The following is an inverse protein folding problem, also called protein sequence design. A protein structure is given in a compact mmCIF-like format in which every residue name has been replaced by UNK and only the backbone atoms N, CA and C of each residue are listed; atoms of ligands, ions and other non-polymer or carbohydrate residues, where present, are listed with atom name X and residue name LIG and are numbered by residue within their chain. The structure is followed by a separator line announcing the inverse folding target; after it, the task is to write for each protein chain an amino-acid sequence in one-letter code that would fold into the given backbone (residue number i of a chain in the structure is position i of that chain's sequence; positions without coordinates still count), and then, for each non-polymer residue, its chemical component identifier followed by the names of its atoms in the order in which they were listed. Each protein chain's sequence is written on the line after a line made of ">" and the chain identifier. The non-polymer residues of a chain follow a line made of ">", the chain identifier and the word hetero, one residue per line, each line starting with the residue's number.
data_IF_756462148800
#
_entry.id   IF_756462148800
#
_cell.length_a   1.000
_cell.length_b   1.000
_cell.length_c   1.000
_cell.angle_alpha   90.00
_cell.angle_beta   90.00
_cell.angle_gamma   90.00
#
_symmetry.space_group_name_H-M   'P 1'
#
loop_
_entity.id
_entity.type
_entity.pdbx_description
1 polymer ?
#
# COMPACT_ATOMS: atom_id res chain seq x y z
N UNK A 1 -36.46 -9.26 -11.93
CA UNK A 1 -35.37 -10.00 -10.35
C UNK A 1 -34.10 -10.68 -11.07
N UNK A 2 -33.04 -9.61 -10.50
CA UNK A 2 -31.53 -9.62 -10.64
C UNK A 2 -31.42 -10.73 -10.01
N UNK A 3 -30.67 -11.55 -10.89
CA UNK A 3 -30.34 -13.02 -11.57
C UNK A 3 -28.61 -12.89 -11.14
N UNK A 4 -28.04 -12.05 -10.02
CA UNK A 4 -27.10 -11.92 -9.75
C UNK A 4 -26.76 -12.18 -8.12
N UNK A 5 -25.51 -13.39 -7.79
CA UNK A 5 -25.49 -13.35 -6.38
C UNK A 5 -25.10 -12.38 -5.73
N UNK A 6 -25.27 -11.71 -4.78
CA UNK A 6 -24.93 -10.93 -4.59
C UNK A 6 -23.19 -11.30 -3.90
N UNK A 7 -22.53 -10.19 -3.91
CA UNK A 7 -20.87 -10.77 -3.93
C UNK A 7 -20.76 -10.73 -2.55
N UNK A 8 -19.64 -11.91 -2.33
CA UNK A 8 -18.79 -12.26 -0.91
C UNK A 8 -18.54 -10.50 -0.07
N UNK A 9 -18.87 -10.12 0.80
CA UNK A 9 -19.05 -9.13 1.68
C UNK A 9 -17.22 -9.01 1.88
N UNK A 10 -16.58 -10.49 2.31
CA UNK A 10 -15.10 -10.26 2.43
C UNK A 10 -14.44 -10.15 1.33
N UNK A 11 -14.82 -10.51 0.36
CA UNK A 11 -13.93 -10.35 -1.07
C UNK A 11 -14.29 -8.68 -1.74
N UNK A 12 -15.38 -7.99 -1.42
CA UNK A 12 -15.74 -6.69 -1.38
C UNK A 12 -14.72 -6.00 -0.42
N UNK A 13 -14.87 -6.13 0.85
CA UNK A 13 -13.71 -5.46 1.83
C UNK A 13 -12.48 -5.74 1.48
N UNK A 14 -11.78 -7.00 1.15
CA UNK A 14 -10.47 -7.25 0.60
C UNK A 14 -10.28 -5.85 -0.30
N UNK A 15 -11.41 -6.25 -1.54
CA UNK A 15 -10.97 -5.03 -2.95
C UNK A 15 -11.19 -3.98 -2.52
N UNK A 16 -11.44 -3.44 -1.28
CA UNK A 16 -11.67 -1.80 -0.78
C UNK A 16 -10.21 -1.61 -0.11
N UNK A 17 -10.28 -2.31 0.68
CA UNK A 17 -9.00 -2.13 1.59
C UNK A 17 -7.72 -2.16 0.99
N UNK A 18 -7.18 -3.36 -0.55
CA UNK A 18 -6.22 -3.05 -0.85
C UNK A 18 -6.03 -1.69 -2.01
N UNK A 19 -7.35 -1.26 -2.28
CA UNK A 19 -7.79 -0.37 -3.69
C UNK A 19 -7.26 1.12 -3.05
N UNK A 20 -8.01 1.32 -1.49
CA UNK A 20 -8.52 2.67 -0.80
C UNK A 20 -7.77 2.93 0.71
N UNK A 21 -7.65 1.59 0.93
CA UNK A 21 -7.40 1.93 2.44
C UNK A 21 -5.45 1.63 3.35
N UNK A 22 -4.91 0.76 2.31
CA UNK A 22 -3.47 0.20 2.50
C UNK A 22 -2.69 0.89 2.14
N UNK A 23 -2.29 1.72 0.69
CA UNK A 23 -1.63 2.71 0.72
C UNK A 23 -1.46 3.68 1.49
N UNK A 24 -2.83 4.07 1.74
CA UNK A 24 -3.28 5.49 2.53
C UNK A 24 -2.57 4.92 4.26
N UNK A 25 -2.67 4.07 4.45
CA UNK A 25 -2.59 3.89 6.01
C UNK A 25 -0.75 3.62 5.74
N UNK A 26 -0.34 2.76 5.24
CA UNK A 26 1.08 2.81 5.05
C UNK A 26 1.61 4.06 4.55
N UNK A 27 1.43 4.77 3.88
CA UNK A 27 1.73 6.27 3.75
C UNK A 27 1.67 7.41 5.06
N UNK A 28 1.05 7.34 5.34
CA UNK A 28 1.10 7.74 6.93
C UNK A 28 2.15 7.30 7.80
N UNK A 29 2.06 5.95 8.05
CA UNK A 29 3.39 5.28 8.72
C UNK A 29 4.14 5.27 8.31
N UNK A 30 4.57 5.62 6.96
CA UNK A 30 6.13 5.96 5.99
C UNK A 30 6.27 7.24 6.63
N UNK A 31 5.23 8.21 6.14
CA UNK A 31 5.63 9.47 6.67
C UNK A 31 6.02 9.77 8.13
N UNK A 32 5.45 9.31 9.28
CA UNK A 32 5.73 9.57 10.57
C UNK A 32 7.22 8.86 10.87
N UNK A 33 7.62 7.91 10.00
CA UNK A 33 9.05 7.36 10.01
C UNK A 33 10.14 8.13 9.28
N UNK A 34 9.59 8.64 8.36
CA UNK A 34 10.66 9.73 7.33
C UNK A 34 10.67 11.19 8.64
N UNK A 35 9.64 11.70 9.17
CA UNK A 35 9.84 12.28 10.16
C UNK A 35 10.28 12.13 11.65
N UNK A 36 9.93 10.95 12.24
CA UNK A 36 10.56 10.58 13.56
C UNK A 36 12.15 9.51 13.58
N UNK A 37 12.05 8.95 12.73
CA UNK A 37 13.48 8.01 12.22
C UNK A 37 14.63 9.28 12.08
N UNK A 38 15.78 8.42 12.40
CA UNK A 38 17.06 8.98 12.68
C UNK A 38 18.35 8.43 11.66
N UNK A 39 18.98 8.87 11.20
CA UNK A 39 19.77 8.09 10.16
C UNK A 39 19.40 7.32 8.49
N UNK A 40 20.25 5.62 9.03
CA UNK A 40 19.86 4.96 7.68
C UNK A 40 18.09 4.63 7.59
N UNK A 41 17.68 4.37 8.87
CA UNK A 41 16.35 4.06 8.86
C UNK A 41 15.28 4.98 7.61
N UNK A 42 15.62 6.02 7.80
CA UNK A 42 14.56 6.62 7.01
C UNK A 42 14.82 7.13 5.76
N UNK A 43 15.85 6.49 4.81
CA UNK A 43 16.05 6.51 3.37
C UNK A 43 14.81 5.14 2.95
N UNK A 44 15.17 3.75 3.31
CA UNK A 44 13.55 2.94 3.04
C UNK A 44 12.25 3.52 3.14
N UNK A 45 12.26 4.44 4.29
CA UNK A 45 10.70 5.27 4.52
C UNK A 45 10.55 5.87 3.74
N UNK A 46 11.25 6.66 2.99
CA UNK A 46 11.34 7.64 1.85
C UNK A 46 11.16 7.43 0.38
N UNK A 47 11.39 5.94 0.40
CA UNK A 47 11.02 5.39 -1.07
C UNK A 47 9.97 4.86 -0.57
N UNK A 48 9.32 3.96 0.44
CA UNK A 48 8.32 3.53 0.66
C UNK A 48 7.21 4.74 0.38
N UNK A 49 7.43 6.08 0.97
CA UNK A 49 6.45 6.90 1.24
C UNK A 49 6.29 7.32 -0.65
N UNK A 50 7.13 7.41 -0.96
CA UNK A 50 7.58 7.63 -2.76
C UNK A 50 6.49 6.93 -3.51
N UNK A 51 6.82 5.59 -2.53
CA UNK A 51 5.87 4.66 -3.70
C UNK A 51 4.60 4.40 -3.35
N UNK A 52 4.38 4.54 -2.30
CA UNK A 52 2.60 5.23 -1.98
C UNK A 52 1.86 5.69 -2.49
N UNK A 53 2.84 7.07 -2.65
CA UNK A 53 2.00 8.54 -3.05
C UNK A 53 2.00 7.96 -4.35
N UNK A 54 2.80 7.66 -4.70
CA UNK A 54 2.68 7.24 -6.71
C UNK A 54 1.47 6.17 -6.58
N UNK A 55 1.12 4.80 -5.83
CA UNK A 55 0.43 4.36 -6.32
C UNK A 55 -1.22 5.12 -5.75
N UNK A 56 -1.31 5.81 -4.80
CA UNK A 56 -1.92 6.76 -4.67
C UNK A 56 -3.00 7.73 -5.57
N UNK A 57 -1.69 8.37 -6.42
CA UNK A 57 -2.24 9.20 -7.48
C UNK A 57 -2.35 8.16 -8.73
N UNK A 58 -1.85 7.25 -8.46
CA UNK A 58 -2.74 6.44 -10.22
C UNK A 58 -3.94 5.86 -9.70
N UNK A 59 -4.31 5.59 -8.34
CA UNK A 59 -5.46 4.87 -8.09
C UNK A 59 -6.80 6.67 -8.26
N UNK A 60 -6.36 7.43 -7.67
CA UNK A 60 -7.21 8.85 -7.92
C UNK A 60 -7.04 9.35 -9.30
N UNK A 61 -6.33 9.34 -9.98
CA UNK A 61 -5.90 9.83 -11.63
C UNK A 61 -7.02 10.37 -12.26
N UNK A 62 -7.94 8.83 -12.60
CA UNK A 62 -9.31 9.02 -13.27
C UNK A 62 -10.39 9.80 -12.73
N UNK A 63 -10.31 10.10 -11.16
CA UNK A 63 -11.25 11.45 -10.84
C UNK A 63 -10.74 12.49 -11.13
N UNK A 64 -9.46 12.61 -11.17
CA UNK A 64 -8.71 13.65 -11.44
C UNK A 64 -8.26 14.39 -12.66
N UNK A 65 -9.44 13.64 -13.64
CA UNK A 65 -9.05 13.61 -15.25
C UNK A 65 -7.56 13.04 -15.76
N UNK A 66 -6.66 12.55 -15.30
CA UNK A 66 -5.37 12.64 -15.56
C UNK A 66 -4.80 11.54 -16.44
N UNK A 67 -5.98 10.50 -17.10
CA UNK A 67 -6.02 9.88 -17.46
C UNK A 67 -5.01 9.45 -18.83
N UNK A 68 -4.73 10.57 -19.80
CA UNK A 68 -4.11 10.55 -20.98
C UNK A 68 -2.93 10.72 -20.81
N UNK A 69 -1.98 10.84 -20.04
CA UNK A 69 -1.10 10.50 -20.07
C UNK A 69 -0.06 9.84 -19.92
N UNK A 70 0.83 9.06 -20.34
CA UNK A 70 1.79 8.15 -20.48
C UNK A 70 2.16 7.24 -19.34
N UNK A 71 2.44 8.61 -18.56
CA UNK A 71 2.74 8.00 -16.82
C UNK A 71 1.73 6.95 -16.32
N UNK A 72 0.16 8.01 -16.88
CA UNK A 72 -0.29 7.13 -16.38
C UNK A 72 -1.09 5.66 -16.36
N UNK A 73 -0.68 5.59 -18.33
CA UNK A 73 -0.97 3.77 -18.64
C UNK A 73 0.02 3.25 -17.97
N UNK A 74 1.59 3.36 -18.06
CA UNK A 74 2.67 2.64 -17.37
C UNK A 74 2.43 2.07 -15.96
N UNK A 75 2.20 3.04 -14.73
CA UNK A 75 1.71 2.93 -13.75
C UNK A 75 0.63 2.40 -13.36
N UNK A 76 -0.27 2.62 -14.25
CA UNK A 76 -1.79 1.60 -13.97
C UNK A 76 -1.15 0.50 -14.64
N UNK A 77 -0.51 -0.19 -15.71
CA UNK A 77 -0.33 -1.33 -15.74
C UNK A 77 0.59 -1.63 -14.27
N UNK A 78 1.59 -1.01 -13.99
CA UNK A 78 2.44 -1.57 -12.94
C UNK A 78 1.38 -1.69 -11.47
N UNK A 79 0.32 -1.10 -11.11
CA UNK A 79 -0.55 -1.67 -10.25
C UNK A 79 -1.20 -2.96 -11.02
N UNK A 80 -1.62 -2.98 -12.21
CA UNK A 80 -2.36 -4.26 -12.52
C UNK A 80 -1.46 -5.31 -12.48
N UNK A 81 -0.14 -5.54 -12.61
CA UNK A 81 0.82 -6.37 -12.85
C UNK A 81 0.89 -7.13 -11.60
N UNK A 82 1.04 -8.81 -11.29
CA UNK A 82 1.00 -9.37 -10.36
C UNK A 82 -0.32 -9.46 -9.33
N UNK A 83 -0.87 -9.06 -9.90
CA UNK A 83 -2.71 -8.85 -9.44
C UNK A 83 -2.59 -7.71 -8.48
N UNK A 84 -2.03 -6.59 -8.80
CA UNK A 84 -1.81 -5.60 -8.29
C UNK A 84 -1.38 -5.81 -6.29
N UNK A 85 -0.90 -6.74 -6.19
CA UNK A 85 -0.15 -7.26 -4.74
C UNK A 85 1.23 -6.80 -4.78
N UNK A 86 1.87 -6.97 -5.56
CA UNK A 86 3.27 -6.18 -5.66
C UNK A 86 3.00 -4.63 -5.05
N UNK A 87 2.33 -3.82 -5.72
CA UNK A 87 2.58 -2.72 -5.51
C UNK A 87 2.26 -2.31 -3.85
N UNK A 88 1.29 -3.32 -3.14
CA UNK A 88 1.18 -2.80 -1.88
C UNK A 88 2.30 -3.77 -1.03
N UNK A 89 3.02 -4.88 -1.60
CA UNK A 89 4.01 -5.78 -0.58
C UNK A 89 5.61 -4.88 -0.98
N UNK A 90 5.23 -3.90 -2.45
CA UNK A 90 6.76 -3.70 -2.28
C UNK A 90 7.54 -2.15 -1.64
N UNK A 91 6.53 -1.60 -1.23
CA UNK A 91 6.46 -0.65 0.03
C UNK A 91 6.49 -1.09 1.37
N UNK A 92 5.80 -1.71 1.56
CA UNK A 92 5.59 -2.48 2.58
C UNK A 92 6.98 -3.62 2.99
N UNK A 93 7.89 -4.01 2.29
CA UNK A 93 9.28 -4.31 2.26
C UNK A 93 10.21 -3.52 3.06
N UNK A 94 10.03 -2.16 2.17
CA UNK A 94 10.82 -1.34 2.50
C UNK A 94 10.77 -0.24 3.93
N UNK A 95 9.46 -0.33 4.09
CA UNK A 95 8.79 -0.41 5.45
C UNK A 95 9.35 -1.07 6.57
N UNK A 96 9.45 -2.49 6.27
CA UNK A 96 9.99 -3.73 7.47
C UNK A 96 11.55 -3.60 7.16
N UNK A 97 12.28 -3.27 5.83
CA UNK A 97 13.48 -2.77 5.85
C UNK A 97 14.00 -1.82 6.93
N UNK A 98 13.27 -0.48 7.30
CA UNK A 98 13.22 0.48 7.85
C UNK A 98 13.09 0.37 9.24
N UNK A 99 12.50 -0.71 9.87
CA UNK A 99 12.46 -1.15 10.71
C UNK A 99 13.51 -1.74 11.67
N UNK A 100 14.67 -2.55 10.89
CA UNK A 100 15.40 -3.44 11.07
C UNK A 100 16.98 -2.88 11.15
N UNK A 101 16.37 -1.16 10.56
CA UNK A 101 17.40 -0.64 10.30
C UNK A 101 18.19 0.60 11.80
N UNK A 102 19.33 0.33 11.90
CA UNK A 102 19.93 1.73 13.11
C UNK A 102 18.95 3.30 12.94
N UNK A 103 18.54 3.35 14.31
CA UNK A 103 17.87 4.55 14.73
C UNK A 103 16.10 4.17 14.25
N UNK A 104 15.66 3.02 13.89
CA UNK A 104 14.42 3.37 14.12
C UNK A 104 13.85 3.88 15.84
N UNK A 105 12.85 4.22 15.70
CA UNK A 105 12.14 5.11 17.12
C UNK A 105 10.66 4.59 16.54
N UNK A 106 10.11 4.70 17.31
CA UNK A 106 8.64 4.17 18.12
C UNK A 106 8.08 3.03 17.40
N UNK A 107 8.54 1.71 18.46
CA UNK A 107 7.73 0.19 17.47
C UNK A 107 6.47 0.15 17.53
N UNK A 108 5.68 0.67 18.17
CA UNK A 108 4.41 0.75 17.59
C UNK A 108 3.99 0.59 16.35
N UNK A 109 4.76 1.77 15.38
CA UNK A 109 4.44 2.06 13.82
C UNK A 109 4.85 0.65 13.43
N UNK A 110 5.93 -0.26 13.94
CA UNK A 110 6.26 -1.38 13.35
C UNK A 110 5.00 -2.65 13.35
N UNK A 111 4.61 -2.34 14.70
CA UNK A 111 3.38 -3.39 15.80
C UNK A 111 2.21 -3.11 14.16
N UNK A 112 1.94 -1.60 13.99
CA UNK A 112 0.73 -1.59 13.46
C UNK A 112 0.79 -2.08 11.99
N UNK A 113 2.08 -1.37 11.38
CA UNK A 113 2.86 -2.25 9.82
C UNK A 113 2.60 -3.69 9.94
N UNK A 114 2.82 -3.90 10.83
CA UNK A 114 3.12 -5.60 10.62
C UNK A 114 1.61 -6.06 10.82
N UNK A 115 0.75 -5.75 11.97
CA UNK A 115 -0.50 -6.39 12.24
C UNK A 115 -1.21 -6.09 10.66
N UNK A 116 -0.72 -4.84 9.93
CA UNK A 116 -1.82 -4.74 8.57
C UNK A 116 -1.12 -5.36 7.42
N UNK A 117 0.02 -5.41 7.34
CA UNK A 117 0.54 -6.81 6.89
C UNK A 117 0.09 -8.26 6.96
N UNK A 118 -0.14 -8.47 7.66
CA UNK A 118 -0.78 -9.85 8.26
C UNK A 118 -2.20 -10.12 7.83
N UNK A 119 -2.78 -8.78 7.86
CA UNK A 119 -4.23 -8.91 7.66
C UNK A 119 -4.46 -8.65 6.11
N UNK A 120 -3.39 -8.02 6.04
CA UNK A 120 -3.52 -7.76 4.01
C UNK A 120 -3.47 -9.31 3.86
N UNK A 121 -2.26 -10.16 4.30
CA UNK A 121 -2.13 -11.60 3.70
C UNK A 121 -2.57 -12.16 3.63
N UNK A 122 -4.00 -12.26 4.91
CA UNK A 122 -4.46 -13.07 5.37
C UNK A 122 -6.15 -13.50 4.90
N UNK A 123 -6.19 -12.12 4.51
CA UNK A 123 -7.54 -12.18 3.51
C UNK A 123 -6.86 -11.98 2.01
N UNK A 124 -5.90 -11.96 1.49
CA UNK A 124 -5.40 -12.49 0.03
C UNK A 124 -5.61 -13.91 0.44
N UNK A 125 -4.70 -14.79 1.16
CA UNK A 125 -4.64 -16.15 1.44
C UNK A 125 -6.11 -16.72 1.18
N UNK A 126 -6.79 -15.98 1.67
CA UNK A 126 -9.10 -16.60 2.45
C UNK A 126 -9.42 -16.27 0.61
N UNK A 127 -8.70 -14.89 -0.15
CA UNK A 127 -10.13 -14.84 -1.17
C UNK A 127 -8.81 -15.47 -2.44
N UNK A 128 -7.99 -16.03 -2.40
CA UNK A 128 -7.22 -16.65 -3.68
C UNK A 128 -7.33 -18.01 -3.89
#
# INVERSE_FOLDING_TARGET
>A
MNFLPDPDPVVLAFFFIRKFVYLEVLAVLALLRVVVGSGLSRWPAVVALALCLGGILTTFAPALGLTESPLYTWSARAMAGGGGMAVLLLPSVLMAISALLPGARWRWIDLVHAAMLAGLLGLWWWTS
#
